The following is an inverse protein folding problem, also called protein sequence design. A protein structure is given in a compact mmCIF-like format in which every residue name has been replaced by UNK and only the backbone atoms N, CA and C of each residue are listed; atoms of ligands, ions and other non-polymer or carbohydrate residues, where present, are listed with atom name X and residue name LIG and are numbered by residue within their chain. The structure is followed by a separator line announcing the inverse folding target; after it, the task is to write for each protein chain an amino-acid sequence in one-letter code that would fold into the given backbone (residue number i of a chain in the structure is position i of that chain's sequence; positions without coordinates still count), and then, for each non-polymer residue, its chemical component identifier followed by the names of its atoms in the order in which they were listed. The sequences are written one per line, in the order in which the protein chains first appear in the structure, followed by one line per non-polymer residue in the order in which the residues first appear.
data_IF_646382724008
#
_entry.id   IF_646382724008
#
_cell.length_a   1.000
_cell.length_b   1.000
_cell.length_c   1.000
_cell.angle_alpha   90.00
_cell.angle_beta   90.00
_cell.angle_gamma   90.00
#
_symmetry.space_group_name_H-M   'P 1'
#
loop_
_entity.id
_entity.type
_entity.pdbx_description
1 polymer ?
#
# COMPACT_ATOMS: atom_id res chain seq x y z
N UNK A 1 -31.91 15.03 -12.77
CA UNK A 1 -30.63 15.14 -13.08
C UNK A 1 -29.74 15.30 -11.88
N UNK A 2 -29.48 14.26 -11.78
CA UNK A 2 -28.37 13.83 -10.27
C UNK A 2 -27.09 14.84 -10.41
N UNK A 3 -26.76 15.67 -9.45
CA UNK A 3 -25.61 16.17 -9.77
C UNK A 3 -24.62 15.37 -8.84
N UNK A 4 -23.34 15.27 -9.94
CA UNK A 4 -22.24 14.64 -9.75
C UNK A 4 -21.54 15.04 -8.08
N UNK A 5 -21.87 14.02 -7.07
CA UNK A 5 -21.28 13.79 -5.62
C UNK A 5 -19.32 14.71 -6.00
N UNK A 6 -18.95 16.05 -6.15
CA UNK A 6 -17.60 16.08 -6.23
C UNK A 6 -17.61 15.95 -4.65
N UNK A 7 -16.85 15.18 -4.09
CA UNK A 7 -15.89 14.77 -2.65
C UNK A 7 -14.75 15.77 -2.52
N UNK A 8 -15.72 17.14 -2.12
CA UNK A 8 -14.68 17.97 -1.38
C UNK A 8 -13.68 17.88 -0.11
N UNK A 9 -12.40 16.85 -0.80
CA UNK A 9 -11.26 16.32 0.18
C UNK A 9 -10.89 17.83 1.64
N UNK A 10 -12.14 18.51 2.05
CA UNK A 10 -11.60 19.77 2.96
C UNK A 10 -11.16 19.04 4.02
N UNK A 11 -9.81 18.16 4.70
CA UNK A 11 -9.21 18.29 5.37
C UNK A 11 -8.04 16.50 5.19
N UNK A 12 -6.97 17.54 4.19
CA UNK A 12 -5.85 16.87 4.25
C UNK A 12 -4.47 17.77 4.40
N UNK A 13 -4.01 18.06 5.82
CA UNK A 13 -3.34 19.06 6.41
C UNK A 13 -2.04 18.36 6.90
N UNK A 14 -0.80 18.54 6.36
CA UNK A 14 0.44 18.09 7.03
C UNK A 14 1.11 16.79 5.98
N UNK A 15 0.18 16.15 5.15
CA UNK A 15 1.65 15.79 4.53
C UNK A 15 0.94 14.99 3.00
N UNK A 16 1.51 16.05 1.92
CA UNK A 16 1.50 16.03 0.74
C UNK A 16 1.66 14.32 0.45
N UNK A 17 1.25 13.69 0.67
CA UNK A 17 1.32 11.95 0.27
C UNK A 17 1.75 12.27 -0.92
N UNK A 18 3.39 11.83 -0.87
CA UNK A 18 4.37 11.62 -2.28
C UNK A 18 3.58 11.26 -3.27
N UNK A 19 2.63 10.15 -3.13
CA UNK A 19 1.91 9.10 -3.99
C UNK A 19 0.30 10.07 -4.52
N UNK A 20 0.10 11.02 -3.87
CA UNK A 20 -0.87 11.76 -4.16
C UNK A 20 -0.94 12.37 -5.93
N UNK A 21 0.37 12.74 -5.89
CA UNK A 21 0.90 13.60 -7.01
C UNK A 21 1.12 12.53 -8.42
N UNK A 22 0.96 10.91 -8.44
CA UNK A 22 0.57 10.19 -9.45
C UNK A 22 -0.95 9.54 -9.15
N UNK A 23 -1.47 9.48 -9.04
CA UNK A 23 -3.35 9.80 -8.33
C UNK A 23 -4.11 9.53 -9.93
N UNK A 24 -4.21 8.90 -10.68
CA UNK A 24 -5.11 8.80 -11.95
C UNK A 24 -6.29 8.16 -11.30
N UNK A 25 -7.33 8.34 -11.61
CA UNK A 25 -8.78 7.87 -10.98
C UNK A 25 -9.57 7.81 -12.62
N UNK A 26 -9.70 6.03 -12.61
CA UNK A 26 -10.06 5.11 -13.59
C UNK A 26 -11.78 5.38 -13.34
N UNK A 27 -12.76 5.60 -14.53
CA UNK A 27 -13.84 5.63 -14.90
C UNK A 27 -14.44 4.54 -14.05
N UNK A 28 -14.14 3.19 -13.38
CA UNK A 28 -14.98 2.40 -12.41
C UNK A 28 -14.90 2.85 -11.40
N UNK A 29 -14.19 4.28 -11.11
CA UNK A 29 -13.93 4.46 -9.48
C UNK A 29 -12.74 3.63 -8.58
N UNK A 30 -12.26 2.63 -9.67
CA UNK A 30 -10.55 2.48 -8.93
C UNK A 30 -9.62 3.56 -9.18
N UNK A 31 -8.27 3.40 -8.93
CA UNK A 31 -7.63 4.46 -8.93
C UNK A 31 -5.67 3.46 -8.86
N UNK A 32 -5.50 4.51 -10.19
CA UNK A 32 -3.99 3.93 -10.52
C UNK A 32 -2.88 4.51 -9.75
N UNK A 33 -1.93 4.77 -8.56
CA UNK A 33 -0.91 5.26 -8.48
C UNK A 33 0.07 5.49 -9.80
N UNK A 34 0.11 5.85 -10.48
CA UNK A 34 1.36 5.68 -11.58
C UNK A 34 2.33 6.98 -11.41
N UNK A 35 3.18 6.48 -10.71
CA UNK A 35 4.42 7.50 -10.40
C UNK A 35 5.92 7.31 -10.39
N UNK A 36 6.90 7.55 -10.70
CA UNK A 36 8.26 7.63 -10.57
C UNK A 36 9.06 7.68 -8.91
N UNK A 37 9.15 6.37 -8.80
CA UNK A 37 9.66 6.30 -7.15
C UNK A 37 11.14 6.08 -7.28
N UNK A 38 11.98 6.93 -6.43
CA UNK A 38 13.43 6.55 -5.94
C UNK A 38 13.55 5.44 -5.71
N UNK A 39 14.70 4.37 -6.21
CA UNK A 39 15.43 3.32 -5.79
C UNK A 39 15.27 3.76 -4.30
N UNK A 40 15.89 4.79 -3.79
CA UNK A 40 16.57 4.57 -2.11
C UNK A 40 15.04 4.85 -1.72
N UNK A 41 14.21 5.40 -1.95
CA UNK A 41 12.34 4.99 -1.09
C UNK A 41 11.66 4.00 -1.39
N UNK A 42 12.31 2.97 -2.26
CA UNK A 42 11.33 1.87 -2.14
C UNK A 42 11.00 0.91 -0.83
N UNK A 43 11.47 1.06 0.36
CA UNK A 43 11.75 0.13 1.58
C UNK A 43 9.82 1.06 2.46
N UNK A 44 10.67 2.46 2.10
CA UNK A 44 9.45 2.97 2.76
C UNK A 44 8.09 3.09 2.40
N UNK A 45 8.10 3.16 0.82
CA UNK A 45 6.64 2.89 -0.14
C UNK A 45 6.10 1.42 0.33
N UNK A 46 7.03 0.78 0.66
CA UNK A 46 6.37 -0.85 1.22
C UNK A 46 6.05 -0.88 2.25
N UNK A 47 6.96 0.02 2.82
CA UNK A 47 6.25 0.32 4.81
C UNK A 47 4.60 0.56 4.56
N UNK A 48 4.54 2.09 3.68
CA UNK A 48 3.11 2.78 3.51
C UNK A 48 2.39 1.91 2.87
N UNK A 49 2.67 0.62 1.67
CA UNK A 49 1.87 0.46 1.01
C UNK A 49 1.03 -1.45 1.97
N UNK A 50 2.27 -1.62 2.23
CA UNK A 50 1.74 -2.77 3.27
C UNK A 50 0.06 -3.05 4.21
N UNK A 51 0.01 -2.00 4.76
CA UNK A 51 -1.40 -1.80 5.67
C UNK A 51 -2.40 -1.77 5.30
N UNK A 52 -2.20 -1.38 3.79
CA UNK A 52 -3.46 -1.51 3.09
C UNK A 52 -4.01 -2.71 2.77
N UNK A 53 -3.13 -4.04 2.52
CA UNK A 53 -3.09 -5.30 2.35
C UNK A 53 -4.09 -5.51 1.01
N UNK A 54 -5.40 -5.96 0.83
CA UNK A 54 -5.63 -6.40 -0.53
C UNK A 54 -6.49 -5.34 -0.97
N UNK A 55 -6.47 -4.03 -0.57
CA UNK A 55 -7.22 -3.07 -1.03
C UNK A 55 -6.21 -2.55 -2.29
N UNK A 56 -4.47 -2.66 -2.03
CA UNK A 56 -3.73 -1.95 -2.92
C UNK A 56 -2.73 -3.27 -3.58
N UNK A 57 -2.23 -3.24 -5.36
CA UNK A 57 -2.07 -4.06 -5.60
C UNK A 57 -0.57 -3.25 -6.15
N UNK A 58 0.46 -3.60 -5.91
CA UNK A 58 1.71 -3.53 -6.19
C UNK A 58 2.02 -4.05 -8.13
N UNK A 59 2.13 -3.16 -9.46
CA UNK A 59 2.14 -3.54 -10.49
C UNK A 59 3.75 -3.70 -10.75
N UNK A 60 4.13 -2.97 -10.41
CA UNK A 60 5.29 -2.20 -11.16
C UNK A 60 6.18 -1.40 -9.75
N UNK A 61 7.56 -1.24 -9.61
CA UNK A 61 8.57 -2.12 -10.17
C UNK A 61 8.58 -3.27 -9.11
N UNK A 62 9.23 -4.16 -9.99
CA UNK A 62 9.39 -5.54 -9.63
C UNK A 62 9.96 -5.86 -8.55
N UNK A 63 11.42 -4.97 -7.96
CA UNK A 63 12.33 -4.71 -6.87
C UNK A 63 10.99 -4.14 -5.82
N UNK A 64 9.72 -3.51 -5.59
CA UNK A 64 9.11 -3.31 -4.85
C UNK A 64 8.20 -4.47 -4.65
N UNK A 65 7.87 -5.46 -5.55
CA UNK A 65 7.16 -6.42 -4.96
C UNK A 65 8.01 -7.22 -4.64
N UNK A 66 9.63 -7.64 -4.81
CA UNK A 66 10.21 -8.61 -4.28
C UNK A 66 10.16 -7.87 -2.57
N UNK A 67 10.71 -6.83 -2.24
CA UNK A 67 10.38 -5.85 -0.98
C UNK A 67 8.80 -6.36 -0.30
N UNK A 68 8.15 -6.59 -0.44
CA UNK A 68 6.61 -6.53 -0.27
C UNK A 68 6.30 -8.14 0.19
N UNK A 69 6.70 -8.83 -0.76
CA UNK A 69 6.72 -10.34 -0.72
C UNK A 69 7.71 -10.46 0.91
N UNK A 70 8.81 -9.91 0.96
CA UNK A 70 9.93 -10.31 2.02
C UNK A 70 9.28 -9.79 3.30
N UNK A 71 8.35 -8.56 3.30
CA UNK A 71 8.00 -8.17 4.85
C UNK A 71 7.05 -8.99 4.77
N UNK A 72 5.81 -9.36 4.12
CA UNK A 72 4.67 -10.16 4.26
C UNK A 72 5.26 -11.58 4.49
N UNK A 73 6.79 -12.23 4.04
CA UNK A 73 6.70 -13.20 5.04
C UNK A 73 7.21 -13.44 6.26
N UNK A 74 7.99 -12.45 6.12
CA UNK A 74 8.52 -12.36 7.71
C UNK A 74 7.97 -11.91 8.94
N UNK A 75 6.36 -11.34 8.62
CA UNK A 75 5.34 -10.86 9.39
C UNK A 75 4.70 -11.98 9.55
N UNK A 76 4.67 -13.25 8.33
CA UNK A 76 4.05 -14.19 8.67
C UNK A 76 4.66 -15.46 9.50
N UNK A 77 6.21 -15.34 9.13
CA UNK A 77 6.85 -16.03 10.22
C UNK A 77 7.24 -15.69 11.75
N UNK A 78 6.66 -14.07 11.62
CA UNK A 78 6.82 -13.67 13.25
C UNK A 78 5.52 -14.09 13.88
N UNK A 79 4.29 -14.31 13.25
CA UNK A 79 3.01 -14.38 13.96
C UNK A 79 2.89 -15.61 13.58
N UNK A 80 3.19 -16.83 12.51
CA UNK A 80 2.80 -17.92 12.13
C UNK A 80 3.40 -19.31 12.91
N UNK A 81 4.61 -18.66 12.92
CA UNK A 81 5.97 -19.93 13.19
C UNK A 81 5.15 -20.36 14.17
N UNK A 82 5.84 -21.66 14.69
CA UNK A 82 4.69 -22.77 15.23
C UNK A 82 6.18 -23.11 16.52
N UNK A 83 6.73 -22.63 17.35
CA UNK A 83 7.05 -22.73 18.25
C UNK A 83 6.07 -22.25 20.22
N UNK A 84 4.88 -21.67 19.18
CA UNK A 84 3.99 -21.22 20.50
C UNK A 84 3.06 -22.27 20.92
N UNK A 85 3.09 -23.58 20.10
CA UNK A 85 1.71 -24.85 20.46
C UNK A 85 2.69 -25.99 21.36
N UNK A 86 3.62 -25.49 22.02
CA UNK A 86 4.22 -26.54 22.67
C UNK A 86 4.18 -26.53 24.27
N UNK A 87 3.29 -25.16 24.65
CA UNK A 87 3.28 -24.84 25.90
C UNK A 87 2.17 -24.96 26.36
N UNK A 88 1.15 -24.99 26.10
CA UNK A 88 -0.45 -24.98 26.57
C UNK A 88 -0.62 -26.78 26.38
N UNK A 89 -0.30 -27.47 27.03
CA UNK A 89 -0.65 -29.05 27.47
C UNK A 89 -0.35 -29.54 28.98
#
# INVERSE_FOLDING_TARGET
MQKGNTLSLHQFKNSDCLLAGGLKILEEGDGIIDMGINSSALEWVADFILPLGKNATVLEPVELLDIMKRKIHELYQHYFNVEDSKERQ
#
